data_IF_357421481465
#
_entry.id   IF_357421481465
#
_cell.length_a   1.000
_cell.length_b   1.000
_cell.length_c   1.000
_cell.angle_alpha   90.00
_cell.angle_beta   90.00
_cell.angle_gamma   90.00
#
_symmetry.space_group_name_H-M   'P 1'
#
loop_
_entity.id
_entity.type
_entity.pdbx_description
1 polymer ?
#
# COMPACT_ATOMS: atom_id res chain seq x y z
N UNK A 1 36.50 12.39 -33.77
CA UNK A 1 35.90 13.07 -33.27
C UNK A 1 34.82 12.21 -32.22
N UNK A 2 34.77 12.04 -30.94
CA UNK A 2 33.76 11.36 -30.46
C UNK A 2 32.81 12.06 -30.20
N UNK A 3 31.19 12.01 -30.19
CA UNK A 3 29.78 12.55 -29.51
C UNK A 3 29.70 12.30 -27.76
N UNK A 4 29.20 12.89 -27.30
CA UNK A 4 29.05 12.27 -25.93
C UNK A 4 27.51 11.62 -25.65
N UNK A 5 27.89 9.95 -25.50
CA UNK A 5 27.47 9.65 -23.97
C UNK A 5 26.05 10.08 -23.32
N UNK A 6 25.26 9.60 -23.12
CA UNK A 6 24.17 9.00 -21.77
C UNK A 6 23.15 9.88 -21.52
N UNK A 7 22.10 9.88 -22.38
CA UNK A 7 20.56 9.91 -21.74
C UNK A 7 20.08 8.37 -21.96
N UNK A 8 19.88 7.82 -21.01
CA UNK A 8 19.27 6.42 -20.83
C UNK A 8 18.82 5.98 -19.59
N UNK A 9 19.60 6.57 -18.27
CA UNK A 9 19.29 6.06 -17.16
C UNK A 9 18.46 6.79 -15.79
N UNK A 10 17.61 7.15 -16.37
CA UNK A 10 16.07 8.34 -15.80
C UNK A 10 15.36 7.24 -15.51
N UNK A 11 15.02 5.93 -16.33
CA UNK A 11 13.82 5.23 -16.38
C UNK A 11 14.10 4.02 -15.40
N UNK A 12 14.97 3.53 -15.51
CA UNK A 12 15.91 2.73 -14.07
C UNK A 12 15.49 2.95 -12.79
N UNK A 13 15.34 4.10 -12.63
CA UNK A 13 15.22 4.74 -11.10
C UNK A 13 13.62 4.79 -10.59
N UNK A 14 12.84 5.29 -11.82
CA UNK A 14 11.52 5.02 -11.84
C UNK A 14 11.05 3.19 -11.60
N UNK A 15 11.26 2.97 -12.58
CA UNK A 15 11.36 1.28 -12.86
C UNK A 15 11.69 0.71 -11.23
N UNK A 16 12.88 1.22 -10.26
CA UNK A 16 13.26 0.74 -9.00
C UNK A 16 12.33 1.23 -8.33
N UNK A 17 11.98 2.29 -8.54
CA UNK A 17 10.70 2.85 -7.47
C UNK A 17 9.55 1.97 -7.59
N UNK A 18 9.50 1.78 -8.45
CA UNK A 18 7.97 0.43 -8.85
C UNK A 18 8.13 -0.66 -8.46
N UNK A 19 9.60 -1.23 -8.74
CA UNK A 19 10.01 -2.68 -8.06
C UNK A 19 10.27 -2.72 -6.74
N UNK A 20 10.62 -1.28 -6.12
CA UNK A 20 10.23 -1.32 -4.74
C UNK A 20 9.02 -1.31 -3.84
N UNK A 21 8.40 -1.05 -5.18
CA UNK A 21 6.13 -1.49 -4.67
C UNK A 21 6.16 -2.64 -4.82
N UNK A 22 6.84 -3.53 -5.64
CA UNK A 22 6.58 -4.99 -6.01
C UNK A 22 7.82 -5.59 -4.83
N UNK A 23 8.69 -5.23 -4.53
CA UNK A 23 9.42 -5.98 -3.50
C UNK A 23 9.54 -5.83 -2.34
N UNK A 24 8.42 -4.89 -1.81
CA UNK A 24 7.79 -4.46 -0.60
C UNK A 24 5.99 -5.15 -0.27
N UNK A 25 6.27 -6.38 -0.82
CA UNK A 25 4.70 -6.99 -0.68
C UNK A 25 4.87 -8.37 0.29
N UNK A 26 6.21 -8.15 0.70
CA UNK A 26 6.94 -9.50 1.31
C UNK A 26 6.80 -9.52 2.88
N UNK A 27 6.70 -8.67 3.05
CA UNK A 27 6.67 -8.70 4.30
C UNK A 27 5.24 -8.16 5.67
N UNK A 28 4.51 -7.41 4.55
CA UNK A 28 3.07 -7.48 5.65
C UNK A 28 1.66 -7.32 4.50
N UNK A 29 1.52 -8.03 4.02
CA UNK A 29 0.14 -8.21 2.98
C UNK A 29 -0.89 -8.11 3.72
N UNK A 30 -1.49 -7.47 4.64
CA UNK A 30 -2.68 -6.82 5.09
C UNK A 30 -3.40 -6.68 4.28
N UNK A 31 -4.51 -7.46 3.73
CA UNK A 31 -5.31 -6.38 3.34
C UNK A 31 -6.42 -5.80 3.60
N UNK A 32 -6.62 -4.92 3.21
CA UNK A 32 -7.99 -3.41 4.28
C UNK A 32 -8.91 -4.19 4.62
N UNK A 33 -9.40 -5.69 3.86
CA UNK A 33 -10.59 -6.32 5.04
C UNK A 33 -10.20 -7.08 6.16
N UNK A 34 -8.86 -8.12 5.83
CA UNK A 34 -8.32 -9.07 6.96
C UNK A 34 -8.09 -7.73 8.22
N UNK A 35 -7.59 -6.32 8.19
CA UNK A 35 -7.59 -5.49 9.17
C UNK A 35 -8.64 -5.21 9.54
N UNK A 36 -9.88 -4.38 9.01
CA UNK A 36 -11.30 -4.35 9.26
C UNK A 36 -11.59 -5.79 10.09
N UNK A 37 -11.87 -6.78 9.32
CA UNK A 37 -12.61 -8.39 10.18
C UNK A 37 -11.67 -8.98 10.41
N UNK A 38 -10.40 -8.64 10.40
CA UNK A 38 -9.68 -9.96 11.20
C UNK A 38 -9.51 -11.33 10.85
N UNK A 39 -9.96 -11.27 9.66
CA UNK A 39 -9.76 -12.88 8.93
C UNK A 39 -9.75 -12.35 7.05
N UNK A 40 -8.86 -13.02 6.66
CA UNK A 40 -8.62 -12.97 5.25
C UNK A 40 -9.75 -13.02 4.34
N UNK A 41 -10.19 -12.57 3.40
CA UNK A 41 -11.32 -12.07 2.27
C UNK A 41 -11.56 -13.96 1.67
N UNK A 42 -12.76 -14.42 1.76
CA UNK A 42 -12.82 -15.90 0.67
C UNK A 42 -14.03 -14.45 -0.10
N UNK A 43 -13.20 -14.73 -1.36
CA UNK A 43 -13.86 -14.24 -2.58
C UNK A 43 -14.53 -15.24 -3.10
N UNK A 44 -15.92 -14.68 -3.61
CA UNK A 44 -16.43 -15.54 -4.20
C UNK A 44 -16.62 -16.70 -4.94
N UNK A 45 -15.27 -16.46 -6.03
CA UNK A 45 -14.81 -17.26 -7.08
C UNK A 45 -14.24 -18.82 -6.04
N UNK A 46 -14.10 -18.31 -4.76
CA UNK A 46 -13.26 -19.54 -3.52
C UNK A 46 -14.49 -20.59 -3.33
N UNK A 47 -15.69 -19.82 -3.19
CA UNK A 47 -16.84 -20.59 -2.47
C UNK A 47 -17.59 -21.37 -3.80
N UNK A 48 -17.29 -20.87 -5.13
CA UNK A 48 -17.71 -21.51 -6.51
C UNK A 48 -16.94 -22.97 -6.40
N UNK A 49 -15.73 -22.63 -6.60
CA UNK A 49 -14.32 -23.35 -6.71
C UNK A 49 -13.97 -23.74 -5.16
N UNK A 50 -14.73 -24.96 -4.34
CA UNK A 50 -14.16 -24.91 -3.30
C UNK A 50 -12.65 -24.61 -2.62
N UNK A 51 -12.46 -23.72 -2.53
CA UNK A 51 -11.08 -23.25 -2.11
C UNK A 51 -10.76 -23.96 -0.79
N UNK A 52 -9.45 -24.13 -0.69
CA UNK A 52 -8.62 -25.14 0.26
C UNK A 52 -8.89 -24.80 1.68
N UNK A 53 -9.17 -23.46 1.79
CA UNK A 53 -9.45 -22.73 3.66
C UNK A 53 -11.29 -23.21 3.64
N UNK A 54 -12.22 -22.59 2.48
CA UNK A 54 -13.63 -23.31 2.72
C UNK A 54 -13.49 -24.87 2.84
N UNK A 55 -12.96 -25.78 2.55
CA UNK A 55 -12.90 -27.23 3.01
C UNK A 55 -11.94 -27.06 3.93
N UNK A 56 -11.30 -26.59 4.52
CA UNK A 56 -10.94 -26.83 5.92
C UNK A 56 -11.70 -26.51 6.84
N UNK A 57 -12.51 -25.23 6.70
CA UNK A 57 -13.18 -24.37 7.74
C UNK A 57 -14.67 -25.55 7.54
N UNK A 58 -15.04 -26.01 6.67
CA UNK A 58 -16.05 -26.90 6.65
C UNK A 58 -16.21 -28.27 7.34
N UNK A 59 -14.90 -28.98 7.49
CA UNK A 59 -14.67 -30.02 8.20
C UNK A 59 -14.05 -29.91 10.03
N UNK A 60 -14.28 -28.56 10.39
CA UNK A 60 -14.16 -27.78 11.71
C UNK A 60 -15.46 -28.40 12.75
N UNK A 61 -15.68 -29.12 13.88
CA UNK A 61 -16.63 -28.97 14.67
C UNK A 61 -16.54 -27.50 15.27
N UNK A 62 -18.24 -27.25 15.47
CA UNK A 62 -18.53 -25.86 16.17
C UNK A 62 -17.44 -25.19 17.18
N UNK A 63 -17.38 -25.99 17.92
CA UNK A 63 -16.55 -25.89 19.44
C UNK A 63 -14.98 -25.63 18.42
N UNK A 64 -14.39 -26.09 17.66
CA UNK A 64 -13.27 -25.83 16.94
C UNK A 64 -13.12 -24.61 16.03
N UNK A 65 -14.25 -24.19 15.22
CA UNK A 65 -14.59 -23.13 14.62
C UNK A 65 -14.48 -21.86 15.55
N UNK A 66 -15.31 -21.86 16.55
CA UNK A 66 -15.58 -20.72 17.53
C UNK A 66 -13.91 -20.76 18.35
N UNK A 67 -12.80 -21.55 18.44
CA UNK A 67 -12.03 -21.48 18.97
C UNK A 67 -10.60 -20.80 17.77
N UNK A 68 -10.98 -21.57 16.58
CA UNK A 68 -10.25 -20.67 15.26
C UNK A 68 -10.66 -19.31 15.18
N UNK A 69 -11.68 -18.91 15.40
CA UNK A 69 -12.19 -17.72 14.94
C UNK A 69 -12.12 -17.07 16.37
N UNK A 70 -11.75 -16.96 17.58
CA UNK A 70 -11.49 -16.01 18.50
C UNK A 70 -9.90 -16.14 18.34
N UNK A 71 -9.42 -17.15 18.02
CA UNK A 71 -7.62 -17.08 17.95
C UNK A 71 -7.14 -15.78 16.85
N UNK A 72 -8.01 -16.12 15.92
CA UNK A 72 -7.85 -15.00 14.50
C UNK A 72 -8.56 -13.49 15.10
N UNK A 73 -9.02 -13.34 16.20
CA UNK A 73 -9.46 -11.80 16.39
C UNK A 73 -8.76 -11.49 17.98
N UNK A 74 -8.53 -12.36 18.37
CA UNK A 74 -6.73 -12.21 19.03
C UNK A 74 -5.91 -11.33 18.27
N UNK A 75 -5.71 -11.99 17.51
CA UNK A 75 -4.66 -11.63 16.34
C UNK A 75 -5.05 -10.48 15.72
N UNK A 76 -5.93 -9.65 15.72
CA UNK A 76 -6.32 -8.50 15.01
C UNK A 76 -5.59 -7.27 15.62
N UNK A 77 -5.55 -7.06 16.75
CA UNK A 77 -4.61 -5.88 17.26
C UNK A 77 -3.29 -5.84 16.88
N UNK A 78 -2.50 -7.03 16.70
CA UNK A 78 -1.00 -7.36 16.89
C UNK A 78 -1.11 -6.65 14.84
N UNK A 79 -1.39 -7.27 14.45
CA UNK A 79 -2.03 -6.82 12.77
C UNK A 79 -2.37 -5.34 12.30
N UNK A 80 -3.22 -4.46 12.73
CA UNK A 80 -3.16 -3.56 13.04
C UNK A 80 -2.10 -2.89 13.59
N UNK A 81 -1.18 -2.54 14.62
CA UNK A 81 -0.71 -2.45 14.84
C UNK A 81 0.84 -2.39 13.81
N UNK A 82 0.88 -3.32 13.65
CA UNK A 82 2.17 -3.72 12.12
C UNK A 82 1.67 -3.02 11.45
N UNK A 83 0.36 -3.16 10.75
CA UNK A 83 0.14 -2.26 9.55
C UNK A 83 0.53 -0.56 9.76
N UNK A 84 0.19 0.05 10.55
CA UNK A 84 0.10 1.14 11.23
C UNK A 84 1.91 1.73 11.31
N UNK A 85 2.29 0.66 12.08
CA UNK A 85 3.68 1.15 12.02
C UNK A 85 4.27 1.12 10.43
N UNK A 86 4.16 0.10 9.84
CA UNK A 86 4.91 0.21 8.60
C UNK A 86 4.11 1.49 8.12
N UNK A 87 3.11 1.62 7.71
CA UNK A 87 2.24 3.06 6.90
C UNK A 87 2.92 4.13 7.31
N UNK A 88 3.58 4.28 8.82
CA UNK A 88 4.17 5.45 9.19
C UNK A 88 5.99 5.25 8.59
N UNK A 89 6.11 3.87 8.76
CA UNK A 89 7.89 4.37 8.37
C UNK A 89 7.40 4.37 6.74
N UNK A 90 6.60 4.17 6.00
CA UNK A 90 6.58 4.35 4.37
C UNK A 90 6.56 5.64 4.82
N UNK A 91 5.66 6.16 4.88
CA UNK A 91 5.21 7.92 5.08
C UNK A 91 6.34 8.90 5.17
N UNK A 92 7.50 8.33 6.34
CA UNK A 92 8.67 8.92 6.89
C UNK A 92 9.27 8.59 5.27
N UNK A 93 9.72 7.38 4.76
CA UNK A 93 10.60 7.62 3.68
C UNK A 93 10.30 8.27 2.57
N UNK A 94 8.69 8.62 1.92
CA UNK A 94 8.42 9.01 0.74
C UNK A 94 8.57 10.92 1.46
N UNK A 95 8.57 11.05 2.67
CA UNK A 95 8.73 12.59 3.05
C UNK A 95 9.91 12.89 2.96
N UNK A 96 11.01 11.87 3.48
CA UNK A 96 12.46 11.96 3.18
C UNK A 96 13.14 12.35 2.36
N UNK A 97 12.42 11.48 1.29
CA UNK A 97 13.10 11.55 -0.76
C UNK A 97 12.11 12.99 -0.88
N UNK A 98 10.91 13.62 -0.48
CA UNK A 98 10.73 14.36 -0.79
C UNK A 98 11.35 16.01 -0.66
N UNK A 99 11.69 16.05 0.76
CA UNK A 99 12.19 17.13 1.16
C UNK A 99 14.27 16.69 0.88
N UNK A 100 14.32 15.68 0.93
CA UNK A 100 15.95 16.19 -0.21
C UNK A 100 15.68 16.34 -1.43
N UNK A 101 14.88 16.86 -1.92
CA UNK A 101 14.82 17.09 -3.46
C UNK A 101 14.57 18.69 -3.35
N UNK A 102 13.63 19.08 -2.23
CA UNK A 102 13.42 20.48 -2.04
C UNK A 102 14.47 21.55 -1.47
N UNK A 103 14.64 22.16 -2.98
CA UNK A 103 15.85 23.39 -2.14
C UNK A 103 14.53 24.71 -1.82
N UNK A 104 15.05 24.89 -0.07
CA UNK A 104 14.72 26.28 0.13
C UNK A 104 14.68 27.44 -0.88
N UNK A 105 13.72 28.07 -1.21
CA UNK A 105 13.67 29.32 -2.19
C UNK A 105 12.89 30.34 -1.71
N UNK A 106 13.60 31.41 -1.94
CA UNK A 106 12.58 33.35 -0.92
C UNK A 106 12.02 33.57 -2.25
N UNK A 107 11.05 34.57 -2.16
CA UNK A 107 10.55 34.59 -3.06
C UNK A 107 10.29 36.28 -2.68
N UNK A 108 10.65 37.49 -3.20
CA UNK A 108 10.03 39.22 -3.16
C UNK A 108 8.77 39.02 -3.91
N UNK A 109 8.49 40.05 -3.36
CA UNK A 109 7.64 41.01 -3.84
C UNK A 109 7.63 41.25 -5.76
N UNK A 110 6.76 40.80 -6.34
CA UNK A 110 7.49 41.04 -7.69
C UNK A 110 8.05 40.14 -8.56
N UNK A 111 8.74 38.61 -7.83
CA UNK A 111 8.87 37.59 -8.63
C UNK A 111 8.42 37.12 -9.30
N UNK A 112 8.16 36.37 -10.70
CA UNK A 112 6.97 35.80 -11.13
C UNK A 112 7.25 33.99 -10.86
N UNK A 113 6.36 33.51 -10.26
CA UNK A 113 6.30 31.96 -9.86
C UNK A 113 5.73 30.89 -10.71
N UNK A 114 5.86 30.15 -11.05
CA UNK A 114 4.88 29.13 -11.55
C UNK A 114 4.35 28.45 -10.68
N UNK A 115 3.03 28.50 -10.55
CA UNK A 115 2.33 27.71 -9.83
C UNK A 115 1.41 26.60 -10.56
N UNK A 116 2.03 25.10 -10.02
CA UNK A 116 1.53 24.48 -10.24
C UNK A 116 -0.39 23.95 -10.06
N UNK A 117 -0.75 24.03 -11.39
CA UNK A 117 -2.80 24.17 -10.83
C UNK A 117 -2.90 22.75 -10.47
N UNK A 118 -2.90 22.16 -9.79
CA UNK A 118 -3.60 20.52 -9.77
C UNK A 118 -5.07 20.96 -9.62
N UNK A 119 -5.77 20.32 -11.27
CA UNK A 119 -7.31 20.26 -11.32
C UNK A 119 -7.50 18.86 -10.56
N UNK A 120 -7.94 19.51 -9.60
CA UNK A 120 -8.91 18.43 -8.36
C UNK A 120 -10.29 18.25 -9.79
N UNK A 121 -10.40 17.31 -10.32
CA UNK A 121 -11.86 16.97 -10.92
C UNK A 121 -12.67 16.62 -9.61
N UNK A 122 -13.74 17.21 -9.43
CA UNK A 122 -14.54 16.50 -8.01
C UNK A 122 -15.10 15.11 -9.06
N UNK A 123 -14.77 14.27 -8.36
CA UNK A 123 -15.62 12.98 -8.74
C UNK A 123 -16.68 13.13 -9.08
N UNK A 124 -17.26 13.22 -10.36
CA UNK A 124 -18.71 13.13 -10.78
C UNK A 124 -19.36 11.74 -10.16
N UNK A 125 -19.29 10.89 -9.24
CA UNK A 125 -20.05 10.41 -8.61
C UNK A 125 -21.61 11.00 -8.42
N UNK A 126 -22.16 11.34 -9.41
CA UNK A 126 -23.40 11.69 -9.14
C UNK A 126 -24.24 10.16 -9.54
N UNK A 127 -25.23 10.10 -8.74
CA UNK A 127 -26.08 8.98 -8.48
C UNK A 127 -26.42 7.83 -7.61
#
# INVERSE_FOLDING_TARGET
MTGPYLANHTWEFQVLGLFGKVGCTFEVLQTPFSLVYGMEVVLPVEVEIPSRRVLMEAKLTDAEWVQSRYDQLNLIEEKRLTAMCHDQLYQQRIKKAFDKKVKPCVFREGDLVLKKVLSFAPDCKGK
#
